data_IF_491443792095
#
_entry.id   IF_491443792095
#
_cell.length_a   1.000
_cell.length_b   1.000
_cell.length_c   1.000
_cell.angle_alpha   90.00
_cell.angle_beta   90.00
_cell.angle_gamma   90.00
#
_symmetry.space_group_name_H-M   'P 1'
#
loop_
_entity.id
_entity.type
_entity.pdbx_description
1 polymer ?
#
# COMPACT_ATOMS: atom_id res chain seq x y z
N UNK A 1 21.37 19.19 8.90
CA UNK A 1 20.53 18.99 7.25
C UNK A 1 20.54 18.22 6.98
N UNK A 2 19.74 17.25 6.52
CA UNK A 2 19.12 15.76 5.65
C UNK A 2 18.43 16.04 5.01
N UNK A 3 19.26 15.67 3.81
CA UNK A 3 18.52 15.31 2.06
C UNK A 3 18.85 14.10 2.45
N UNK A 4 17.61 13.36 2.15
CA UNK A 4 18.13 11.64 1.48
C UNK A 4 19.11 11.53 0.44
N UNK A 5 18.70 10.61 0.43
CA UNK A 5 19.81 10.25 -1.22
C UNK A 5 19.27 11.08 -2.20
N UNK A 6 19.72 10.76 -3.42
CA UNK A 6 19.65 11.87 -4.51
C UNK A 6 18.55 10.96 -5.48
N UNK A 7 17.88 9.74 -5.07
CA UNK A 7 17.32 8.69 -5.35
C UNK A 7 16.13 9.69 -4.76
N UNK A 8 15.89 9.48 -3.24
CA UNK A 8 14.89 10.21 -2.41
C UNK A 8 14.16 11.26 -2.92
N UNK A 9 15.20 11.94 -2.70
CA UNK A 9 15.28 13.48 -3.34
C UNK A 9 14.27 13.82 -4.79
N UNK A 10 14.94 12.96 -5.84
CA UNK A 10 14.17 13.06 -7.00
C UNK A 10 12.45 12.44 -7.20
N UNK A 11 12.29 11.37 -6.13
CA UNK A 11 11.08 11.16 -5.89
C UNK A 11 10.53 11.90 -5.19
N UNK A 12 10.62 12.59 -4.07
CA UNK A 12 9.97 13.39 -3.66
C UNK A 12 9.36 14.82 -4.81
N UNK A 13 10.53 15.28 -5.47
CA UNK A 13 10.30 15.93 -6.37
C UNK A 13 9.08 15.89 -7.18
N UNK A 14 9.25 14.73 -7.48
CA UNK A 14 8.28 13.74 -9.25
C UNK A 14 6.87 14.36 -8.39
N UNK A 15 7.07 13.36 -7.11
CA UNK A 15 5.71 13.49 -6.45
C UNK A 15 5.03 14.58 -6.38
N UNK A 16 5.44 15.37 -5.39
CA UNK A 16 5.51 16.80 -5.48
C UNK A 16 4.94 17.59 -6.30
N UNK A 17 5.66 17.31 -7.76
CA UNK A 17 5.20 18.06 -8.78
C UNK A 17 3.82 17.25 -9.48
N UNK A 18 4.03 16.26 -9.50
CA UNK A 18 2.57 15.53 -9.99
C UNK A 18 1.21 15.54 -8.94
N UNK A 19 1.25 15.78 -7.38
CA UNK A 19 0.41 16.20 -6.60
C UNK A 19 -0.08 17.83 -6.70
N UNK A 20 0.87 18.72 -6.82
CA UNK A 20 0.50 20.05 -6.64
C UNK A 20 -0.21 20.11 -8.60
N UNK A 21 -0.48 19.84 -9.17
CA UNK A 21 -1.07 19.85 -10.34
C UNK A 21 -2.43 19.07 -9.95
N UNK A 22 -3.49 19.36 -9.37
CA UNK A 22 -4.77 18.48 -9.11
C UNK A 22 -5.44 17.99 -10.73
N UNK A 23 -4.87 18.87 -11.71
CA UNK A 23 -5.44 18.45 -12.97
C UNK A 23 -4.12 17.67 -13.72
N UNK A 24 -3.33 17.47 -13.27
CA UNK A 24 -2.19 16.87 -13.92
C UNK A 24 -2.05 15.56 -14.68
N UNK A 25 -2.78 14.78 -13.66
CA UNK A 25 -2.61 13.02 -14.61
C UNK A 25 -4.01 12.68 -14.64
N UNK A 26 -4.11 12.54 -15.73
CA UNK A 26 -5.44 11.23 -16.61
C UNK A 26 -5.44 10.07 -15.88
N UNK A 27 -6.00 10.34 -14.81
CA UNK A 27 -6.38 8.82 -14.06
C UNK A 27 -7.46 7.40 -15.51
N UNK A 28 -7.72 8.02 -15.89
CA UNK A 28 -8.25 6.95 -17.08
C UNK A 28 -7.39 6.03 -18.04
N UNK A 29 -5.93 6.75 -17.89
CA UNK A 29 -4.98 5.94 -18.46
C UNK A 29 -4.60 5.43 -17.72
N UNK A 30 -4.40 3.79 -17.57
CA UNK A 30 -3.54 2.59 -16.54
C UNK A 30 -2.17 3.08 -16.27
N UNK A 31 -1.46 3.00 -15.25
CA UNK A 31 -0.37 3.24 -14.76
C UNK A 31 0.59 1.91 -15.84
N UNK A 32 1.85 2.45 -16.22
CA UNK A 32 3.21 1.47 -16.53
C UNK A 32 3.93 1.22 -15.52
N UNK A 33 4.06 -0.32 -15.65
CA UNK A 33 5.48 -0.65 -14.80
C UNK A 33 6.39 -0.66 -15.88
N UNK A 34 7.19 0.31 -15.51
CA UNK A 34 8.83 0.48 -16.41
C UNK A 34 9.56 -0.46 -15.70
N UNK A 35 10.07 -1.00 -14.21
CA UNK A 35 10.56 -1.94 -13.77
C UNK A 35 9.95 -1.82 -12.85
N UNK A 36 10.66 -3.24 -12.15
CA UNK A 36 10.51 -3.81 -10.59
C UNK A 36 11.88 -4.81 -10.51
N UNK A 37 11.89 -4.31 -9.24
CA UNK A 37 13.10 -5.01 -8.39
C UNK A 37 12.90 -5.63 -7.54
N UNK A 38 12.71 -6.71 -6.85
CA UNK A 38 12.86 -7.15 -5.55
C UNK A 38 13.80 -6.78 -5.09
N UNK A 39 14.16 -5.98 -4.07
CA UNK A 39 15.52 -5.25 -2.98
C UNK A 39 15.20 -5.88 -1.58
N UNK A 40 14.02 -6.43 -1.26
CA UNK A 40 14.50 -6.89 0.23
C UNK A 40 13.47 -8.41 0.00
N UNK A 41 13.42 -9.30 0.75
CA UNK A 41 13.01 -10.56 0.52
C UNK A 41 13.39 -10.93 2.55
N UNK A 42 12.16 -10.99 3.11
CA UNK A 42 12.08 -11.58 4.86
C UNK A 42 10.87 -12.97 4.63
N UNK A 43 10.81 -13.46 5.50
CA UNK A 43 10.27 -14.46 5.91
C UNK A 43 8.65 -14.09 5.70
N UNK A 44 7.73 -12.62 6.03
CA UNK A 44 6.74 -12.27 6.10
C UNK A 44 6.50 -11.34 4.56
N UNK A 45 7.11 -10.56 4.45
CA UNK A 45 7.11 -9.96 3.65
C UNK A 45 8.49 -9.71 1.99
N UNK A 46 8.19 -9.04 1.20
CA UNK A 46 9.67 -8.76 0.29
C UNK A 46 9.03 -7.03 -0.03
N UNK A 47 10.05 -6.44 -0.62
CA UNK A 47 9.97 -5.42 -0.77
C UNK A 47 10.47 -5.09 -2.36
N UNK A 48 9.38 -4.41 -3.58
CA UNK A 48 10.06 -3.62 -4.63
C UNK A 48 10.29 -2.51 -4.89
N UNK A 49 11.45 -2.22 -5.57
CA UNK A 49 11.60 -1.15 -6.01
C UNK A 49 11.14 -0.62 -7.21
N UNK A 50 10.12 0.02 -7.68
CA UNK A 50 9.57 0.55 -8.77
C UNK A 50 9.62 1.65 -9.22
N UNK A 51 9.68 1.35 -10.73
CA UNK A 51 9.57 2.31 -11.86
C UNK A 51 8.05 2.28 -11.87
N UNK A 52 7.04 3.24 -12.06
CA UNK A 52 5.90 3.56 -13.03
C UNK A 52 5.79 5.02 -13.42
N UNK A 53 5.55 4.78 -15.06
CA UNK A 53 5.02 6.06 -15.57
C UNK A 53 3.52 5.94 -15.26
N UNK A 54 3.23 7.28 -14.94
CA UNK A 54 1.48 7.73 -15.02
C UNK A 54 1.30 8.88 -16.14
N UNK A 55 0.05 8.81 -17.21
CA UNK A 55 0.25 9.82 -18.04
C UNK A 55 -0.56 10.76 -17.56
N UNK A 56 0.10 12.33 -17.98
CA UNK A 56 -0.96 13.16 -17.59
C UNK A 56 -1.62 13.35 -18.73
N UNK A 57 -3.01 14.49 -18.80
CA UNK A 57 -3.75 15.25 -19.18
C UNK A 57 -3.31 15.69 -20.99
N UNK A 58 -2.14 15.70 -21.26
CA UNK A 58 -1.75 15.99 -22.25
C UNK A 58 -0.92 15.09 -22.82
N UNK A 59 -1.20 13.06 -22.52
CA UNK A 59 -0.29 12.58 -22.78
C UNK A 59 1.13 12.19 -22.41
N UNK A 60 1.39 13.15 -21.88
CA UNK A 60 3.03 13.01 -21.30
C UNK A 60 3.20 12.22 -20.55
N UNK A 61 4.26 11.03 -20.76
CA UNK A 61 4.57 10.18 -19.34
C UNK A 61 5.36 11.19 -18.59
N UNK A 62 5.12 10.62 -17.23
CA UNK A 62 5.92 10.80 -16.19
C UNK A 62 5.93 10.10 -14.70
N UNK A 63 7.35 9.69 -14.69
CA UNK A 63 7.96 8.24 -14.57
C UNK A 63 8.47 8.98 -12.38
N UNK A 64 7.70 8.18 -12.09
CA UNK A 64 8.01 8.11 -10.39
C UNK A 64 8.36 6.98 -9.31
N UNK A 65 9.05 6.89 -8.94
CA UNK A 65 9.66 5.99 -8.02
C UNK A 65 8.88 5.31 -6.70
N UNK A 66 8.67 4.12 -6.39
CA UNK A 66 8.13 3.58 -5.61
C UNK A 66 8.88 2.35 -4.81
N UNK A 67 8.53 2.23 -3.56
CA UNK A 67 9.15 0.80 -3.15
C UNK A 67 7.57 0.49 -1.95
N UNK A 68 7.58 -1.26 -2.63
CA UNK A 68 6.18 -1.42 -2.43
C UNK A 68 6.30 -2.73 -1.52
N UNK A 69 5.78 -2.77 -0.27
CA UNK A 69 5.72 -3.86 0.09
C UNK A 69 4.45 -4.79 -0.06
N UNK A 70 5.31 -5.87 -0.29
CA UNK A 70 4.18 -7.41 -0.74
C UNK A 70 4.27 -8.35 0.51
N UNK A 71 3.25 -8.13 0.81
CA UNK A 71 3.07 -9.78 1.79
C UNK A 71 1.54 -10.78 1.23
N UNK A 72 1.36 -11.97 1.66
CA UNK A 72 0.01 -12.71 1.87
C UNK A 72 -1.29 -11.70 1.81
N UNK A 73 -2.29 -11.82 1.04
CA UNK A 73 -3.60 -11.24 1.58
C UNK A 73 -3.87 -11.88 2.46
N UNK A 74 -4.93 -10.30 2.94
CA UNK A 74 -5.08 -10.40 4.15
C UNK A 74 -6.58 -9.84 4.27
N UNK A 75 -7.34 -10.54 5.25
CA UNK A 75 -8.72 -9.83 5.45
C UNK A 75 -9.04 -9.42 6.64
N UNK A 76 -9.94 -7.90 6.65
CA UNK A 76 -10.32 -7.43 7.79
C UNK A 76 -11.88 -7.64 8.13
N UNK A 77 -12.02 -7.63 9.24
CA UNK A 77 -13.49 -8.06 9.47
C UNK A 77 -14.33 -6.85 9.93
N UNK A 78 -15.76 -6.23 9.84
CA UNK A 78 -16.23 -5.87 10.88
C UNK A 78 -17.39 -6.72 11.21
N UNK A 79 -17.41 -6.74 12.17
CA UNK A 79 -18.23 -7.66 13.19
C UNK A 79 -18.93 -7.19 14.24
N UNK A 80 -20.50 -6.90 13.57
CA UNK A 80 -21.49 -5.98 13.81
C UNK A 80 -22.38 -7.71 14.93
N UNK A 81 -22.39 -7.03 16.15
CA UNK A 81 -23.85 -8.21 17.23
C UNK A 81 -25.06 -7.32 16.91
N UNK A 82 -25.78 -8.24 16.34
CA UNK A 82 -27.14 -7.09 15.92
C UNK A 82 -28.18 -7.15 17.07
N UNK A 83 -27.65 -8.07 17.88
CA UNK A 83 -28.51 -8.38 18.81
C UNK A 83 -28.12 -6.72 20.30
N UNK A 84 -27.39 -6.49 19.98
CA UNK A 84 -26.77 -5.38 21.48
C UNK A 84 -26.18 -4.19 20.58
N UNK A 85 -26.42 -4.14 19.23
CA UNK A 85 -26.13 -3.34 18.19
C UNK A 85 -24.69 -2.39 18.16
N UNK A 86 -23.22 -3.96 19.14
CA UNK A 86 -22.16 -3.25 19.14
C UNK A 86 -21.28 -3.75 17.78
N UNK A 87 -19.77 -3.38 18.11
CA UNK A 87 -19.11 -3.91 17.20
C UNK A 87 -17.98 -4.27 17.64
N UNK A 88 -17.41 -5.45 17.35
CA UNK A 88 -15.93 -6.17 18.02
C UNK A 88 -14.84 -4.99 17.30
N UNK A 89 -14.41 -4.94 18.76
CA UNK A 89 -12.31 -4.25 18.57
C UNK A 89 -11.80 -5.24 19.08
N UNK A 90 -10.90 -5.28 18.78
CA UNK A 90 -9.69 -6.10 19.38
C UNK A 90 -8.86 -5.19 20.08
N UNK A 91 -7.83 -5.88 21.15
CA UNK A 91 -6.96 -4.84 21.13
C UNK A 91 -5.47 -5.47 21.06
N UNK A 92 -4.80 -5.12 20.50
CA UNK A 92 -3.50 -6.18 20.08
C UNK A 92 -2.18 -5.00 20.40
N UNK A 93 -1.00 -5.52 20.32
CA UNK A 93 0.09 -5.62 20.80
C UNK A 93 0.75 -5.14 19.33
N UNK A 94 1.43 -3.69 18.78
CA UNK A 94 1.91 -3.30 17.63
C UNK A 94 3.46 -3.24 17.66
N UNK A 95 4.04 -4.35 17.51
CA UNK A 95 5.72 -3.67 17.51
C UNK A 95 5.97 -3.25 17.06
N UNK A 96 5.85 -2.66 15.69
CA UNK A 96 6.21 -1.50 15.18
C UNK A 96 6.38 -0.26 15.98
N UNK A 97 5.10 0.03 16.53
CA UNK A 97 5.34 1.64 17.46
C UNK A 97 5.28 1.07 19.02
N UNK A 98 5.76 -0.30 19.31
CA UNK A 98 5.45 -0.63 20.72
C UNK A 98 4.35 -0.08 21.63
N UNK A 99 3.27 -0.28 21.35
CA UNK A 99 2.09 0.17 21.87
C UNK A 99 0.97 -1.34 21.68
N UNK A 100 -0.24 -1.35 22.76
CA UNK A 100 -1.57 -2.27 22.02
C UNK A 100 -2.31 -1.01 21.79
N UNK A 101 -2.59 -0.97 20.69
CA UNK A 101 -3.76 -0.46 19.85
C UNK A 101 -4.69 -1.07 19.87
N UNK A 102 -6.37 -0.23 19.49
CA UNK A 102 -7.54 -0.61 19.29
C UNK A 102 -7.32 -0.80 17.31
N UNK A 103 -8.23 -2.21 17.40
CA UNK A 103 -8.12 -2.14 15.64
C UNK A 103 -9.36 -3.45 15.38
N UNK A 104 -9.94 -3.13 14.33
CA UNK A 104 -11.07 -4.66 13.72
C UNK A 104 -9.90 -5.99 13.72
N UNK A 105 -10.69 -6.67 13.95
CA UNK A 105 -10.38 -7.85 13.41
C UNK A 105 -9.57 -8.38 12.46
N UNK A 106 -8.48 -9.23 11.88
CA UNK A 106 -7.93 -9.02 11.19
C UNK A 106 -6.47 -10.35 10.56
N UNK A 107 -6.83 -11.26 9.96
CA UNK A 107 -5.44 -12.22 9.82
C UNK A 107 -5.47 -12.54 8.19
N UNK A 108 -4.06 -12.98 7.99
CA UNK A 108 -3.98 -13.52 6.58
C UNK A 108 -5.16 -14.54 6.17
N UNK A 109 -4.90 -14.42 4.98
CA UNK A 109 -5.65 -15.68 4.30
C UNK A 109 -4.66 -16.62 4.31
N UNK A 110 -5.28 -17.89 4.18
CA UNK A 110 -4.79 -18.90 4.26
C UNK A 110 -5.20 -19.38 2.41
N UNK A 111 -3.94 -20.08 1.83
CA UNK A 111 -3.88 -19.96 0.36
C UNK A 111 -4.70 -21.34 -0.35
N UNK A 112 -4.59 -22.24 0.99
CA UNK A 112 -5.72 -23.02 0.75
C UNK A 112 -7.32 -23.05 1.23
N UNK A 113 -7.60 -21.67 1.50
CA UNK A 113 -9.00 -21.13 1.46
C UNK A 113 -9.18 -19.85 0.77
N UNK A 114 -10.53 -19.68 0.25
CA UNK A 114 -10.86 -17.98 0.15
C UNK A 114 -12.08 -17.99 1.16
N UNK A 115 -11.87 -16.70 1.46
CA UNK A 115 -13.10 -15.91 2.76
C UNK A 115 -14.26 -16.31 2.49
N UNK A 116 -14.48 -16.82 1.08
CA UNK A 116 -16.15 -16.81 0.74
C UNK A 116 -16.45 -17.98 0.10
N UNK A 117 -15.80 -19.09 0.38
CA UNK A 117 -15.92 -20.52 -0.03
C UNK A 117 -16.20 -21.16 1.27
N UNK A 118 -16.23 -20.70 2.09
CA UNK A 118 -16.49 -21.44 3.74
C UNK A 118 -17.99 -21.53 3.84
N UNK A 119 -18.11 -22.28 4.27
CA UNK A 119 -19.30 -22.86 4.40
C UNK A 119 -19.84 -22.29 5.81
#
# INVERSE_FOLDING_TARGET
>A
MFGGSKQEQLEHRLDHKLNASSDGIDMDVPAKVISSETVYTGRIFHVDDMRIALTDKQGKEHEIGRQVLRHAPCVVMLVHDMSTDRYLIEREYRAGSDMFAYGLPAGLMDEARTSWTRP
#
